data_IF_063047398642
#
_entry.id   IF_063047398642
#
_cell.length_a   1.000
_cell.length_b   1.000
_cell.length_c   1.000
_cell.angle_alpha   90.00
_cell.angle_beta   90.00
_cell.angle_gamma   90.00
#
_symmetry.space_group_name_H-M   'P 1'
#
loop_
_entity.id
_entity.type
_entity.pdbx_description
1 polymer ?
#
# COMPACT_ATOMS: atom_id res chain seq x y z
N UNK A 1 -5.80 -6.02 -3.17
CA UNK A 1 -4.57 -6.27 -3.74
C UNK A 1 -3.67 -7.11 -3.84
N UNK A 2 -2.51 -7.34 -4.44
CA UNK A 2 -1.62 -7.97 -4.72
C UNK A 2 -0.82 -7.61 -3.53
N UNK A 3 -0.50 -8.63 -2.68
CA UNK A 3 0.71 -8.36 -1.64
C UNK A 3 2.13 -9.05 -2.64
N UNK A 4 3.28 -7.98 -2.53
CA UNK A 4 4.35 -7.70 -3.00
C UNK A 4 5.25 -8.56 -1.75
N UNK A 5 5.11 -10.00 -1.45
CA UNK A 5 5.30 -10.97 -0.79
C UNK A 5 6.12 -12.36 -0.83
N UNK A 6 7.43 -12.07 -0.49
CA UNK A 6 8.11 -13.64 -0.32
C UNK A 6 7.78 -14.42 0.87
N UNK A 7 7.43 -15.54 0.34
CA UNK A 7 7.45 -16.48 1.16
C UNK A 7 8.70 -17.77 1.30
N UNK A 8 8.88 -17.87 2.36
CA UNK A 8 10.21 -19.03 2.81
C UNK A 8 9.96 -20.42 3.59
N UNK A 9 10.33 -21.44 2.66
CA UNK A 9 9.91 -22.56 3.14
C UNK A 9 11.39 -22.96 3.89
N UNK A 10 11.50 -22.64 5.38
CA UNK A 10 12.34 -23.72 6.04
C UNK A 10 12.23 -25.12 6.39
N UNK A 11 13.26 -25.85 6.45
CA UNK A 11 13.14 -27.65 7.19
C UNK A 11 14.33 -27.92 7.81
N UNK A 12 14.30 -28.11 9.03
CA UNK A 12 15.75 -29.32 9.46
C UNK A 12 16.47 -27.83 9.55
N UNK A 13 16.10 -26.50 10.06
CA UNK A 13 17.41 -25.03 9.52
C UNK A 13 17.89 -24.82 8.78
N UNK A 14 17.29 -25.55 7.31
CA UNK A 14 17.65 -25.51 6.42
C UNK A 14 16.48 -24.73 5.42
N UNK A 15 16.91 -23.92 4.24
CA UNK A 15 16.23 -23.45 3.55
C UNK A 15 16.01 -24.08 2.29
N UNK A 16 14.43 -24.24 1.95
CA UNK A 16 14.27 -25.43 0.76
C UNK A 16 13.57 -24.47 -0.17
N UNK A 17 13.02 -23.56 -0.22
CA UNK A 17 11.94 -22.72 -1.38
C UNK A 17 11.89 -21.57 -1.12
N UNK A 18 11.93 -20.92 -1.76
CA UNK A 18 11.78 -19.05 -1.73
C UNK A 18 10.70 -19.01 -3.10
N UNK A 19 9.23 -18.63 -2.70
CA UNK A 19 7.96 -18.05 -3.92
C UNK A 19 7.60 -16.74 -3.76
N UNK A 20 7.57 -16.11 -4.08
CA UNK A 20 7.04 -14.73 -4.83
C UNK A 20 7.22 -13.75 -5.77
N UNK A 21 6.87 -12.65 -5.61
CA UNK A 21 7.20 -11.40 -6.62
C UNK A 21 8.57 -10.93 -6.05
N UNK A 22 9.15 -10.98 -6.99
CA UNK A 22 11.32 -10.33 -7.04
C UNK A 22 10.47 -8.71 -7.88
N UNK A 23 11.00 -8.34 -7.06
CA UNK A 23 11.36 -6.98 -7.63
C UNK A 23 12.22 -6.50 -8.31
N UNK A 24 12.68 -5.87 -9.91
CA UNK A 24 14.19 -5.49 -10.07
C UNK A 24 14.94 -4.93 -9.55
N UNK A 25 16.23 -5.11 -9.33
CA UNK A 25 16.92 -4.45 -8.25
C UNK A 25 17.18 -3.00 -8.90
N UNK A 26 17.23 -2.71 -9.83
CA UNK A 26 16.96 -1.61 -10.20
C UNK A 26 15.58 -0.57 -10.63
N UNK A 27 15.37 0.36 -9.87
CA UNK A 27 14.33 1.12 -10.28
C UNK A 27 14.57 2.55 -10.72
N UNK A 28 13.74 3.05 -11.58
CA UNK A 28 13.33 4.55 -11.93
C UNK A 28 12.14 5.26 -11.40
N UNK A 29 12.61 5.88 -10.48
CA UNK A 29 11.89 7.30 -9.46
C UNK A 29 10.63 8.21 -10.87
N UNK A 30 9.64 7.98 -10.76
CA UNK A 30 9.22 9.36 -11.61
C UNK A 30 9.91 10.17 -10.82
N UNK A 31 10.05 11.60 -11.48
CA UNK A 31 10.32 12.75 -10.97
C UNK A 31 9.30 13.82 -11.23
N UNK A 32 8.81 15.05 -10.27
CA UNK A 32 7.93 15.64 -10.26
C UNK A 32 7.01 15.92 -9.57
N UNK A 33 6.47 15.00 -8.84
CA UNK A 33 5.40 14.69 -8.60
C UNK A 33 5.14 15.36 -6.66
N UNK A 34 4.75 16.09 -6.28
CA UNK A 34 4.69 16.56 -4.84
C UNK A 34 3.41 15.58 -4.18
N UNK A 35 4.26 14.55 -3.59
CA UNK A 35 3.55 13.55 -2.84
C UNK A 35 2.58 13.88 -1.53
N UNK A 36 1.70 13.54 -0.96
CA UNK A 36 0.83 13.98 -0.45
C UNK A 36 1.29 13.39 1.32
N UNK A 37 1.89 14.21 2.12
CA UNK A 37 2.22 14.36 3.22
C UNK A 37 0.82 13.48 4.48
N UNK A 38 1.53 12.80 5.20
CA UNK A 38 1.03 11.77 6.06
C UNK A 38 -0.38 12.55 6.71
N UNK A 39 -0.46 13.78 7.40
CA UNK A 39 -1.78 14.75 7.41
C UNK A 39 -3.00 15.24 6.36
N UNK A 40 -2.26 15.15 4.76
CA UNK A 40 -2.90 15.03 4.17
C UNK A 40 -3.76 14.25 3.45
N UNK A 41 -2.94 12.99 3.58
CA UNK A 41 -3.72 11.80 3.31
C UNK A 41 -4.43 11.20 4.14
N UNK A 42 -4.78 11.64 5.59
CA UNK A 42 -5.51 11.11 6.94
C UNK A 42 -6.59 12.23 6.55
N UNK A 43 -6.31 13.40 6.12
CA UNK A 43 -7.39 14.35 5.96
C UNK A 43 -8.84 13.76 4.85
N UNK A 44 -8.03 13.24 3.45
CA UNK A 44 -8.53 12.64 2.41
C UNK A 44 -9.24 11.61 2.89
N UNK A 45 -8.71 10.47 4.05
CA UNK A 45 -9.36 9.54 4.08
C UNK A 45 -10.64 9.81 5.15
N UNK A 46 -10.93 10.73 6.28
CA UNK A 46 -11.68 11.52 6.87
C UNK A 46 -12.69 11.61 5.99
N UNK A 47 -12.41 12.62 5.20
CA UNK A 47 -13.41 13.45 4.14
C UNK A 47 -14.45 12.36 3.69
N UNK A 48 -14.09 11.14 3.06
CA UNK A 48 -14.12 9.65 2.42
C UNK A 48 -14.68 9.04 3.15
N UNK A 49 -14.65 8.54 4.91
CA UNK A 49 -15.27 8.61 5.94
C UNK A 49 -16.63 8.97 6.04
N UNK A 50 -16.65 10.64 6.33
CA UNK A 50 -17.55 11.09 6.28
C UNK A 50 -18.90 10.75 5.43
N UNK A 51 -18.21 10.89 4.20
CA UNK A 51 -19.62 10.64 2.86
C UNK A 51 -19.94 9.33 2.43
N UNK A 52 -19.13 8.74 2.96
CA UNK A 52 -19.48 6.85 2.50
C UNK A 52 -20.24 6.33 3.66
N UNK A 53 -21.02 6.69 5.26
CA UNK A 53 -21.01 6.36 6.10
C UNK A 53 -20.11 4.97 6.92
N UNK A 54 -19.11 5.07 6.50
CA UNK A 54 -18.37 3.53 6.68
C UNK A 54 -18.24 3.60 8.48
N UNK A 55 -18.52 2.57 9.30
CA UNK A 55 -18.43 2.78 10.52
C UNK A 55 -16.55 2.34 11.65
N UNK A 56 -16.01 2.80 11.08
CA UNK A 56 -14.43 3.14 11.63
C UNK A 56 -14.57 4.08 12.46
N UNK A 57 -14.05 3.39 13.90
CA UNK A 57 -14.68 4.20 15.34
C UNK A 57 -13.02 4.47 15.56
N UNK A 58 -11.94 3.95 15.45
CA UNK A 58 -10.63 4.47 15.46
C UNK A 58 -9.46 4.32 14.42
N UNK A 59 -8.63 5.33 14.21
CA UNK A 59 -7.76 5.52 12.93
C UNK A 59 -6.37 4.53 14.07
N UNK A 60 -6.09 3.62 13.86
CA UNK A 60 -5.10 2.95 14.74
C UNK A 60 -3.91 3.28 14.27
N UNK A 61 -3.14 2.91 12.62
CA UNK A 61 -2.23 3.32 12.29
C UNK A 61 -2.09 3.85 11.01
N UNK A 62 -1.09 4.38 10.60
CA UNK A 62 -0.74 5.40 9.29
C UNK A 62 0.73 5.34 8.81
N UNK A 63 0.83 4.48 8.20
CA UNK A 63 2.22 3.82 7.23
C UNK A 63 2.63 3.96 5.79
N UNK A 64 3.62 4.51 5.49
CA UNK A 64 3.96 4.64 3.68
C UNK A 64 4.05 3.02 3.13
N UNK A 65 3.38 3.04 2.12
CA UNK A 65 3.61 1.97 1.62
C UNK A 65 3.78 1.76 0.11
N UNK A 66 3.81 0.94 -0.68
CA UNK A 66 3.57 0.50 -2.32
C UNK A 66 2.26 -0.30 -2.84
N UNK A 67 1.54 0.29 -3.65
CA UNK A 67 0.87 -0.83 -4.55
C UNK A 67 2.00 -1.53 -5.69
N UNK A 68 1.69 -2.57 -5.55
CA UNK A 68 2.87 -3.44 -7.20
C UNK A 68 1.57 -3.54 -8.19
N UNK A 69 1.75 -2.74 -8.82
CA UNK A 69 1.02 -3.19 -9.97
C UNK A 69 2.11 -3.72 -11.21
N UNK A 70 1.67 -4.82 -11.44
CA UNK A 70 1.96 -5.95 -12.36
C UNK A 70 1.24 -5.98 -13.58
N UNK A 71 1.97 -5.08 -15.06
CA UNK A 71 1.27 -5.40 -16.19
C UNK A 71 2.22 -6.18 -16.98
N UNK A 72 1.22 -6.89 -17.90
CA UNK A 72 2.38 -7.58 -19.00
C UNK A 72 3.09 -6.50 -19.92
N UNK A 73 3.65 -5.28 -19.75
CA UNK A 73 4.57 -4.76 -20.72
C UNK A 73 5.45 -3.49 -19.14
N UNK A 74 5.12 -3.82 -17.70
CA UNK A 74 5.80 -2.92 -17.12
C UNK A 74 5.17 -3.63 -15.28
N UNK A 75 6.42 -3.05 -14.75
CA UNK A 75 5.92 -3.38 -13.19
C UNK A 75 6.61 -1.93 -12.32
N UNK A 76 5.23 -1.36 -12.10
CA UNK A 76 5.09 -0.29 -11.27
C UNK A 76 4.98 -0.11 -9.87
N UNK A 77 5.67 0.79 -8.93
CA UNK A 77 5.09 1.07 -7.63
C UNK A 77 4.56 2.02 -7.26
N UNK A 78 3.21 2.21 -7.30
CA UNK A 78 2.20 3.34 -6.94
C UNK A 78 2.35 3.80 -5.30
N UNK A 79 3.37 4.94 -4.62
CA UNK A 79 3.31 5.11 -3.57
C UNK A 79 1.82 5.28 -2.83
N UNK A 80 1.41 4.94 -1.80
CA UNK A 80 0.62 5.04 -1.34
C UNK A 80 0.57 5.37 0.69
N UNK A 81 -0.74 5.84 1.17
CA UNK A 81 -1.03 5.45 2.62
C UNK A 81 -1.94 4.57 2.94
N UNK A 82 -1.02 3.77 4.25
CA UNK A 82 -2.02 2.83 4.42
C UNK A 82 -2.43 3.07 5.84
N UNK A 83 -3.97 3.38 5.89
CA UNK A 83 -4.64 3.97 7.04
C UNK A 83 -4.79 2.42 8.12
N UNK A 84 -4.29 2.05 9.22
CA UNK A 84 -4.85 1.23 9.55
C UNK A 84 -6.05 1.53 10.67
N UNK A 85 -7.24 0.72 10.33
CA UNK A 85 -8.67 0.91 11.48
C UNK A 85 -8.95 -0.23 12.07
N UNK A 86 -9.70 -0.01 13.28
CA UNK A 86 -10.49 -0.99 14.13
C UNK A 86 -11.33 -2.21 13.02
N UNK A 87 -11.81 -1.45 11.39
CA UNK A 87 -13.42 -2.05 10.87
C UNK A 87 -12.09 -2.99 9.52
N UNK A 88 -11.40 -1.82 8.95
CA UNK A 88 -10.91 -2.28 7.48
C UNK A 88 -9.71 -1.57 6.81
N UNK A 89 -8.79 -1.67 6.76
CA UNK A 89 -7.92 -0.86 6.34
C UNK A 89 -7.88 -0.47 4.91
N UNK A 90 -7.90 0.93 4.38
CA UNK A 90 -8.07 1.57 3.99
C UNK A 90 -6.26 1.77 3.30
N UNK A 91 -6.52 2.61 1.78
CA UNK A 91 -4.89 3.26 0.64
C UNK A 91 -5.44 4.43 0.59
N UNK A 92 -4.56 5.32 0.64
CA UNK A 92 -4.73 6.56 0.08
C UNK A 92 -3.53 6.94 -0.70
N UNK A 93 -4.00 7.15 -2.38
CA UNK A 93 -2.68 7.35 -3.40
C UNK A 93 -1.73 8.71 -2.57
N UNK A 94 -0.90 8.30 -2.54
CA UNK A 94 0.09 9.67 -2.18
C UNK A 94 -0.26 10.59 -3.81
N UNK A 95 -0.56 10.41 -4.86
CA UNK A 95 -0.03 11.56 -5.66
C UNK A 95 -1.51 12.04 -6.16
N UNK A 96 -3.07 11.25 -6.47
CA UNK A 96 -4.43 11.77 -6.17
C UNK A 96 -5.02 11.62 -5.41
N UNK A 97 -4.62 11.27 -3.89
CA UNK A 97 -5.50 11.24 -2.89
C UNK A 97 -6.61 10.47 -3.21
N UNK A 98 -6.90 9.36 -3.85
CA UNK A 98 -7.84 8.64 -3.99
C UNK A 98 -7.91 7.35 -2.85
N UNK A 99 -9.00 7.06 -2.13
CA UNK A 99 -8.80 6.68 -1.02
C UNK A 99 -9.62 5.27 -1.57
N UNK A 100 -9.03 3.95 -1.35
CA UNK A 100 -9.49 2.62 -1.51
C UNK A 100 -9.29 1.70 -0.15
N UNK A 101 -10.58 0.71 -0.44
CA UNK A 101 -10.57 -0.36 0.84
C UNK A 101 -9.91 -1.36 0.34
N UNK A 102 -8.89 -1.97 1.87
CA UNK A 102 -8.69 -3.16 1.39
C UNK A 102 -9.30 -4.55 1.02
#
# INVERSE_FOLDING_TARGET
MEACTVTFLAENNVLRSANGTFLPLHSTAAQGESLLTASTALTAFLEVRRTSGAVVSAVTGLSPCYELQNTASALTLTPLWRVDTDAVDYYVNCVTGAVAHA
#
